data_IF_289196876498
#
_entry.id   IF_289196876498
#
_cell.length_a   1.000
_cell.length_b   1.000
_cell.length_c   1.000
_cell.angle_alpha   90.00
_cell.angle_beta   90.00
_cell.angle_gamma   90.00
#
_symmetry.space_group_name_H-M   'P 1'
#
loop_
_entity.id
_entity.type
_entity.pdbx_description
1 polymer ?
#
# COMPACT_ATOMS: atom_id res chain seq x y z
N UNK A 1 -12.98 4.74 -0.26
CA UNK A 1 -13.11 3.86 -1.36
C UNK A 1 -14.57 3.49 -2.16
N UNK A 2 -15.12 2.95 -2.79
CA UNK A 2 -15.92 1.84 -3.11
C UNK A 2 -15.95 0.84 -1.90
N UNK A 3 -17.09 0.70 -1.72
CA UNK A 3 -17.54 -0.42 -0.20
C UNK A 3 -18.65 -1.17 -0.59
N UNK A 4 -19.00 -2.12 -0.56
CA UNK A 4 -19.87 -3.14 -0.64
C UNK A 4 -19.96 -3.89 1.16
N UNK A 5 -21.36 -3.17 1.59
CA UNK A 5 -21.37 -4.15 2.90
C UNK A 5 -22.60 -5.22 2.05
N UNK A 6 -22.59 -6.34 2.71
CA UNK A 6 -23.66 -7.35 2.62
C UNK A 6 -23.80 -7.67 4.06
N UNK A 7 -24.80 -7.96 4.55
CA UNK A 7 -25.51 -7.85 5.99
C UNK A 7 -27.00 -9.23 6.06
N UNK A 8 -26.19 -9.89 6.72
CA UNK A 8 -26.93 -11.14 6.46
C UNK A 8 -27.89 -11.39 7.79
N UNK A 9 -28.82 -11.96 8.05
CA UNK A 9 -30.11 -11.77 9.55
C UNK A 9 -30.64 -13.15 9.47
N UNK A 10 -30.56 -13.60 10.60
CA UNK A 10 -31.34 -15.43 10.47
C UNK A 10 -31.87 -15.50 11.95
N UNK A 11 -33.05 -15.47 11.85
CA UNK A 11 -34.03 -15.62 13.01
C UNK A 11 -35.22 -16.63 12.87
N UNK A 12 -35.62 -17.22 13.94
CA UNK A 12 -37.37 -17.78 13.93
C UNK A 12 -38.47 -17.13 13.48
N UNK A 13 -38.28 -15.40 13.98
CA UNK A 13 -38.87 -14.19 13.40
C UNK A 13 -38.28 -13.27 13.18
N UNK A 14 -38.45 -13.01 12.21
CA UNK A 14 -37.82 -11.65 11.80
C UNK A 14 -38.55 -10.19 11.79
N UNK A 15 -37.84 -9.35 12.18
CA UNK A 15 -39.11 -8.11 12.52
C UNK A 15 -38.95 -7.27 11.23
N UNK A 16 -40.02 -7.47 10.59
CA UNK A 16 -40.20 -6.52 9.34
C UNK A 16 -41.20 -5.31 9.59
N UNK A 17 -41.14 -4.04 8.80
CA UNK A 17 -41.51 -2.83 8.67
C UNK A 17 -43.12 -2.64 8.35
N UNK A 18 -42.99 -3.55 7.46
CA UNK A 18 -43.80 -4.05 6.43
C UNK A 18 -44.25 -5.62 6.11
N UNK A 19 -45.45 -5.73 5.88
CA UNK A 19 -45.94 -7.43 5.18
C UNK A 19 -45.28 -7.47 4.29
N UNK A 20 -44.95 -6.50 3.12
CA UNK A 20 -44.24 -7.00 1.69
C UNK A 20 -42.40 -7.70 2.27
N UNK A 21 -42.14 -7.48 3.54
CA UNK A 21 -40.60 -7.85 3.92
C UNK A 21 -39.65 -7.27 3.19
N UNK A 22 -39.84 -6.29 2.80
CA UNK A 22 -38.41 -4.98 2.09
C UNK A 22 -37.75 -4.54 2.86
N UNK A 23 -37.99 -4.18 4.50
CA UNK A 23 -37.15 -3.88 5.11
C UNK A 23 -37.61 -4.62 6.73
N UNK A 24 -36.27 -4.30 7.42
CA UNK A 24 -36.51 -4.83 9.05
C UNK A 24 -36.62 -3.73 9.76
N UNK A 25 -37.32 -3.89 11.15
CA UNK A 25 -37.91 -3.06 11.91
C UNK A 25 -36.53 -2.14 12.76
N UNK A 26 -36.41 -1.15 13.46
CA UNK A 26 -35.78 -0.68 13.82
C UNK A 26 -35.16 -0.67 15.23
N UNK A 27 -35.41 -1.74 15.76
CA UNK A 27 -35.40 -2.06 16.92
C UNK A 27 -34.05 -1.84 17.69
N UNK A 28 -33.83 -1.36 19.03
CA UNK A 28 -32.19 -0.86 19.49
C UNK A 28 -31.35 -1.61 19.32
N UNK A 29 -31.51 -3.31 19.95
CA UNK A 29 -30.83 -4.20 19.86
C UNK A 29 -30.06 -4.97 18.34
N UNK A 30 -31.65 -5.05 17.74
CA UNK A 30 -31.03 -5.16 16.29
C UNK A 30 -29.81 -4.12 15.75
N UNK A 31 -30.28 -2.72 15.89
CA UNK A 31 -29.19 -1.95 15.52
C UNK A 31 -28.07 -2.28 16.11
N UNK A 32 -28.05 -1.93 17.62
CA UNK A 32 -26.47 -2.34 18.35
C UNK A 32 -25.98 -3.62 18.21
N UNK A 33 -26.38 -4.28 17.44
CA UNK A 33 -25.98 -5.62 16.83
C UNK A 33 -25.15 -5.62 15.53
N UNK A 34 -26.21 -5.18 14.74
CA UNK A 34 -25.36 -4.52 13.31
C UNK A 34 -24.41 -3.71 13.68
N UNK A 35 -24.53 -2.68 14.51
CA UNK A 35 -23.07 -1.79 14.69
C UNK A 35 -21.91 -2.40 15.18
N UNK A 36 -22.09 -3.02 16.02
CA UNK A 36 -20.87 -3.28 16.55
C UNK A 36 -20.36 -5.25 15.42
N UNK A 37 -20.95 -5.36 14.66
CA UNK A 37 -20.68 -6.40 13.69
C UNK A 37 -19.48 -5.90 12.71
N UNK A 38 -20.59 -4.48 11.90
CA UNK A 38 -19.35 -3.57 11.11
C UNK A 38 -18.43 -2.94 11.88
N UNK A 39 -18.81 -2.79 13.08
CA UNK A 39 -17.39 -2.49 13.92
C UNK A 39 -16.08 -3.02 14.11
N UNK A 40 -16.64 -4.38 14.09
CA UNK A 40 -15.44 -5.60 14.35
C UNK A 40 -14.87 -5.81 12.96
N UNK A 41 -15.72 -5.65 11.62
CA UNK A 41 -15.28 -6.27 10.03
C UNK A 41 -14.46 -4.95 9.66
N UNK A 42 -14.88 -3.58 10.90
CA UNK A 42 -14.57 -1.82 10.16
C UNK A 42 -12.91 -2.12 10.71
N UNK A 43 -12.93 -2.93 12.29
CA UNK A 43 -11.00 -2.87 12.54
C UNK A 43 -10.47 -3.85 11.52
N UNK A 44 -10.60 -4.92 11.13
CA UNK A 44 -9.68 -5.48 10.07
C UNK A 44 -9.84 -5.06 8.85
N UNK A 45 -10.73 -4.31 8.45
CA UNK A 45 -10.58 -3.66 7.17
C UNK A 45 -9.72 -2.14 7.33
N UNK A 46 -9.84 -1.78 8.75
CA UNK A 46 -8.93 -0.86 8.79
C UNK A 46 -7.49 -0.80 8.92
N UNK A 47 -7.02 -2.14 9.41
CA UNK A 47 -5.44 -3.14 9.86
C UNK A 47 -5.15 -3.05 8.04
N UNK A 48 -6.29 -3.68 7.14
CA UNK A 48 -5.81 -3.84 5.92
C UNK A 48 -5.21 -2.62 5.32
N UNK A 49 -6.07 -1.39 5.41
CA UNK A 49 -6.07 -0.48 4.64
C UNK A 49 -4.46 0.51 4.96
N UNK A 50 -4.54 0.15 6.93
CA UNK A 50 -3.15 0.97 7.08
C UNK A 50 -2.15 0.55 6.32
N UNK A 51 -1.62 -1.10 6.67
CA UNK A 51 -0.73 -1.62 6.14
C UNK A 51 -0.31 -1.49 4.95
N UNK A 52 -1.46 -1.24 3.81
CA UNK A 52 -1.61 -1.15 2.81
C UNK A 52 -0.71 0.08 2.29
N UNK A 53 -1.17 1.65 3.18
CA UNK A 53 -0.26 2.83 3.09
C UNK A 53 0.75 3.23 3.51
N UNK A 54 1.56 1.87 5.13
CA UNK A 54 2.45 1.79 4.95
C UNK A 54 3.74 1.06 4.25
N UNK A 55 3.53 0.35 3.25
CA UNK A 55 3.68 -0.18 2.02
C UNK A 55 3.40 0.78 1.22
N UNK A 56 2.95 1.34 0.86
CA UNK A 56 3.15 2.88 -0.18
C UNK A 56 3.78 3.54 -0.05
N UNK A 57 4.10 4.26 1.37
CA UNK A 57 5.09 5.23 1.80
C UNK A 57 6.43 4.57 1.96
N UNK A 58 6.67 3.46 2.29
CA UNK A 58 8.07 2.62 2.21
C UNK A 58 8.80 2.40 1.06
N UNK A 59 7.83 2.23 -0.08
CA UNK A 59 7.95 2.22 -1.30
C UNK A 59 8.46 3.30 -2.06
N UNK A 60 7.65 4.66 -1.82
CA UNK A 60 7.88 5.93 -2.14
C UNK A 60 9.20 6.33 -2.10
N UNK A 61 9.31 6.21 -0.30
CA UNK A 61 10.73 5.94 -0.04
C UNK A 61 12.05 5.94 -0.71
N UNK A 62 11.95 4.41 -0.74
CA UNK A 62 12.84 3.69 -1.40
C UNK A 62 13.26 3.65 -3.21
N UNK A 63 12.17 4.79 -3.16
CA UNK A 63 12.43 5.34 -4.93
C UNK A 63 12.84 6.58 -4.88
N UNK A 64 12.86 7.64 -3.70
CA UNK A 64 13.11 8.82 -3.84
C UNK A 64 14.95 8.08 -3.46
N UNK A 65 14.91 7.71 -2.49
CA UNK A 65 16.57 7.12 -2.19
C UNK A 65 17.56 6.87 -3.33
N UNK A 66 16.35 5.53 -3.98
CA UNK A 66 17.23 5.06 -5.35
C UNK A 66 17.45 6.45 -6.30
N UNK A 67 16.78 7.06 -6.39
CA UNK A 67 17.20 8.29 -7.59
C UNK A 67 18.48 9.41 -6.89
N UNK A 68 18.42 9.10 -5.56
CA UNK A 68 19.48 10.16 -4.99
C UNK A 68 21.38 9.48 -4.70
N UNK A 69 21.04 8.22 -4.84
CA UNK A 69 22.23 7.16 -4.90
C UNK A 69 23.62 7.81 -5.62
N UNK A 70 22.74 8.13 -7.11
CA UNK A 70 24.14 8.26 -7.72
C UNK A 70 24.87 9.94 -7.48
N UNK A 71 24.29 11.20 -7.00
CA UNK A 71 24.37 11.99 -6.31
C UNK A 71 25.53 11.59 -4.95
N UNK A 72 24.63 11.22 -4.47
CA UNK A 72 25.62 10.79 -2.77
C UNK A 72 26.80 10.40 -2.71
N UNK A 73 26.83 9.45 -4.03
CA UNK A 73 28.33 8.16 -3.67
C UNK A 73 29.12 9.36 -4.65
N UNK A 74 28.66 10.36 -5.82
CA UNK A 74 29.72 11.38 -6.18
C UNK A 74 30.33 12.41 -4.98
N UNK A 75 29.32 12.79 -3.67
CA UNK A 75 29.70 13.60 -3.36
C UNK A 75 31.04 12.79 -1.91
N UNK A 76 30.23 11.49 -1.49
CA UNK A 76 30.74 10.79 -0.71
C UNK A 76 32.42 10.09 -1.35
N UNK A 77 32.53 10.19 -2.27
CA UNK A 77 33.92 9.53 -3.22
C UNK A 77 34.68 10.77 -3.42
N UNK A 78 34.41 11.97 -3.47
CA UNK A 78 34.87 13.38 -3.62
C UNK A 78 35.66 13.60 -1.90
N UNK A 79 35.12 13.36 -1.03
CA UNK A 79 35.52 13.82 -0.02
C UNK A 79 36.07 12.70 0.90
N UNK A 80 35.89 11.04 0.90
CA UNK A 80 36.70 10.34 1.58
C UNK A 80 37.74 9.76 0.51
N UNK A 81 37.88 10.32 -0.60
CA UNK A 81 38.71 10.05 -1.43
C UNK A 81 38.92 8.14 -2.21
N UNK A 82 37.48 7.73 -1.27
CA UNK A 82 37.28 6.25 -1.87
C UNK A 82 36.67 6.19 -3.68
N UNK A 83 36.93 4.68 -4.03
CA UNK A 83 36.14 4.47 -5.24
C UNK A 83 34.57 4.73 -5.32
N UNK A 84 33.61 5.68 -5.90
CA UNK A 84 32.17 6.00 -6.28
C UNK A 84 31.96 4.43 -6.63
N UNK A 85 32.16 3.23 -6.87
CA UNK A 85 31.47 2.10 -7.23
C UNK A 85 31.44 1.59 -5.68
N UNK A 86 32.43 1.31 -5.07
CA UNK A 86 32.06 1.01 -3.87
C UNK A 86 31.08 1.42 -2.84
N UNK A 87 31.25 2.59 -2.80
CA UNK A 87 30.31 3.18 -2.28
C UNK A 87 28.43 3.11 -2.71
N UNK A 88 28.58 3.45 -3.54
CA UNK A 88 27.25 3.35 -4.58
C UNK A 88 26.97 1.85 -4.19
N UNK A 89 27.56 0.54 -4.35
CA UNK A 89 27.44 -0.80 -4.14
C UNK A 89 26.77 -0.94 -2.44
N UNK A 90 27.66 -0.19 -1.18
CA UNK A 90 26.96 -0.31 -0.09
C UNK A 90 25.91 0.42 0.18
N UNK A 91 25.67 1.68 -0.80
CA UNK A 91 24.40 2.31 -0.81
C UNK A 91 22.98 1.61 -1.22
N UNK A 92 23.39 0.77 -2.58
CA UNK A 92 22.35 -0.22 -2.96
C UNK A 92 21.91 -1.44 -2.15
N UNK A 93 23.06 -2.03 -1.37
CA UNK A 93 22.88 -2.98 -0.35
C UNK A 93 22.02 -2.58 0.99
N UNK A 94 21.85 -1.20 1.20
CA UNK A 94 21.13 -1.07 2.10
C UNK A 94 19.46 -0.39 1.72
N UNK A 95 19.37 -0.62 0.82
CA UNK A 95 18.39 -0.46 0.00
C UNK A 95 17.29 -1.54 0.33
N UNK A 96 16.15 -1.20 1.17
CA UNK A 96 15.17 -2.78 1.51
C UNK A 96 14.07 -2.83 1.07
N UNK A 97 13.92 -2.70 -0.44
CA UNK A 97 12.72 -2.92 -1.85
C UNK A 97 12.75 -4.26 -1.63
N UNK A 98 14.17 -5.50 -1.74
CA UNK A 98 13.59 -7.10 -1.96
C UNK A 98 12.71 -7.33 -0.56
N UNK A 99 12.95 -6.65 0.92
CA UNK A 99 12.18 -7.49 1.47
C UNK A 99 10.89 -6.03 1.71
N UNK A 100 10.00 -5.60 0.98
CA UNK A 100 9.16 -5.06 1.19
C UNK A 100 8.18 -6.11 -0.20
N UNK A 101 9.32 -6.17 -1.21
CA UNK A 101 8.23 -6.72 -2.10
C UNK A 101 8.05 -8.36 -1.69
N UNK A 102 9.02 -8.96 -0.87
CA UNK A 102 8.19 -10.27 0.17
C UNK A 102 7.19 -10.52 0.63
N UNK A 103 7.10 -8.74 1.67
CA UNK A 103 5.55 -8.26 1.95
C UNK A 103 4.39 -8.28 1.66
N UNK A 104 4.27 -8.26 0.24
CA UNK A 104 3.22 -7.84 -1.09
C UNK A 104 3.19 -9.21 -1.57
N UNK A 105 3.97 -10.19 -1.97
CA UNK A 105 3.71 -10.98 -2.59
C UNK A 105 2.89 -12.23 -1.75
N UNK A 106 2.91 -12.39 -0.45
CA UNK A 106 2.59 -13.13 0.62
C UNK A 106 1.06 -12.93 0.94
N UNK A 107 0.29 -11.87 0.45
CA UNK A 107 -0.99 -11.04 0.53
C UNK A 107 -1.63 -11.60 -0.68
N UNK A 108 -1.35 -12.29 -1.66
CA UNK A 108 -2.34 -12.44 -2.85
C UNK A 108 -3.00 -11.53 -3.46
N UNK A 109 -2.66 -9.97 -3.18
CA UNK A 109 -3.03 -8.91 -3.98
C UNK A 109 -2.66 -8.86 -5.55
N UNK A 110 -3.62 -9.47 -6.46
CA UNK A 110 -3.02 -9.62 -7.51
C UNK A 110 -3.57 -8.23 -8.52
N UNK A 111 -4.08 -7.42 -7.95
CA UNK A 111 -4.08 -6.00 -8.48
C UNK A 111 -3.06 -4.93 -8.57
N UNK A 112 -2.11 -5.16 -8.82
CA UNK A 112 -0.95 -4.81 -9.63
C UNK A 112 -0.60 -3.62 -10.28
N UNK A 113 -1.71 -2.50 -9.81
CA UNK A 113 -1.57 -1.79 -11.03
C UNK A 113 -1.01 -0.20 -10.08
N UNK A 114 -0.87 -0.31 -9.03
CA UNK A 114 -0.07 0.38 -8.15
C UNK A 114 1.66 0.76 -8.22
N UNK A 115 2.22 -0.12 -8.46
CA UNK A 115 3.72 -0.41 -8.65
C UNK A 115 3.88 -0.12 -10.22
N UNK A 116 3.13 -0.21 -11.12
CA UNK A 116 3.42 0.38 -12.86
C UNK A 116 4.00 1.56 -12.60
N UNK A 117 3.36 2.28 -11.71
CA UNK A 117 3.57 4.03 -12.42
C UNK A 117 4.91 4.15 -12.06
N UNK A 118 6.14 3.97 -11.99
CA UNK A 118 7.71 4.38 -11.56
C UNK A 118 8.86 3.37 -12.54
N UNK A 119 8.04 2.71 -13.31
CA UNK A 119 9.00 2.35 -14.04
C UNK A 119 8.72 2.97 -15.71
N UNK A 120 9.14 4.14 -15.95
CA UNK A 120 9.39 5.06 -16.82
C UNK A 120 11.30 5.02 -16.26
N UNK A 121 11.98 4.39 -17.23
CA UNK A 121 13.63 4.47 -17.05
C UNK A 121 13.49 6.38 -17.22
N UNK A 122 14.25 6.51 -16.50
CA UNK A 122 15.18 8.23 -16.26
C UNK A 122 15.08 7.84 -17.96
N UNK A 123 14.65 8.76 -18.57
CA UNK A 123 15.02 9.37 -20.03
C UNK A 123 16.95 9.16 -19.88
N UNK A 124 17.77 8.57 -20.57
CA UNK A 124 19.27 8.98 -20.72
C UNK A 124 19.51 10.15 -21.28
N UNK A 125 19.92 10.99 -20.68
CA UNK A 125 20.31 12.65 -20.98
C UNK A 125 20.59 12.22 -22.79
N UNK A 126 20.13 13.27 -23.28
CA UNK A 126 21.07 13.53 -24.78
C UNK A 126 22.35 13.45 -24.31
N UNK A 127 23.06 12.75 -25.40
CA UNK A 127 24.41 12.81 -25.75
C UNK A 127 24.50 14.07 -26.24
N UNK A 128 25.09 15.04 -25.31
CA UNK A 128 26.08 16.47 -26.15
C UNK A 128 27.32 15.61 -26.81
N UNK A 129 26.67 15.51 -28.17
CA UNK A 129 27.58 15.36 -29.52
C UNK A 129 28.00 16.75 -29.64
N UNK A 130 29.00 17.84 -28.95
CA UNK A 130 30.19 18.04 -29.88
C UNK A 130 30.84 17.08 -30.08
N UNK A 131 31.43 17.19 -32.02
CA UNK A 131 31.80 17.67 -32.59
C UNK A 131 31.48 17.42 -33.78
#
# INVERSE_FOLDING_TARGET
GPVVFVIHMASVWVPFTSESKEAIAHYPEIIKEIKLALQECGRLLGTYVRKKYRISEQIERANMFERYIPEIAESLSILTKEKKEKIMQGLQKMLVKPEIKKEIVDEGDSDDKLYRMEFTKPEQGEKAEEE
#
